data_IF_401027639191
#
_entry.id   IF_401027639191
#
_cell.length_a   1.000
_cell.length_b   1.000
_cell.length_c   1.000
_cell.angle_alpha   90.00
_cell.angle_beta   90.00
_cell.angle_gamma   90.00
#
_symmetry.space_group_name_H-M   'P 1'
#
loop_
_entity.id
_entity.type
_entity.pdbx_description
1 polymer ?
#
# COMPACT_ATOMS: atom_id res chain seq x y z
N UNK A 1 10.39 -0.60 2.27
CA UNK A 1 8.94 -1.00 3.24
C UNK A 1 7.59 -1.10 1.85
N UNK A 2 6.58 -1.80 1.88
CA UNK A 2 5.63 -1.70 0.85
C UNK A 2 3.97 -1.59 1.70
N UNK A 3 3.06 -1.72 0.93
CA UNK A 3 2.06 -1.84 1.58
C UNK A 3 1.17 -3.29 1.15
N UNK A 4 1.25 -3.96 1.94
CA UNK A 4 0.35 -5.42 2.21
C UNK A 4 -1.11 -5.20 2.30
N UNK A 5 -1.70 -5.58 1.32
CA UNK A 5 -3.35 -5.87 1.34
C UNK A 5 -3.85 -7.14 2.04
N UNK A 6 -5.09 -6.92 2.98
CA UNK A 6 -5.17 -8.89 3.33
C UNK A 6 -6.66 -8.41 2.86
N UNK A 7 -7.27 -9.24 2.63
CA UNK A 7 -8.33 -9.48 1.49
C UNK A 7 -9.53 -10.56 2.30
N UNK A 8 -10.15 -10.19 3.01
CA UNK A 8 -11.39 -10.99 3.33
C UNK A 8 -12.74 -10.72 2.83
N UNK A 9 -13.41 -12.27 2.46
CA UNK A 9 -14.38 -11.97 2.36
C UNK A 9 -15.62 -12.79 3.35
N UNK A 10 -16.79 -12.24 3.16
CA UNK A 10 -17.53 -12.08 4.59
C UNK A 10 -18.98 -12.04 3.53
N UNK A 11 -20.36 -12.17 4.49
CA UNK A 11 -21.49 -11.38 3.97
C UNK A 11 -21.57 -11.25 2.22
N UNK A 12 -20.97 -12.17 1.77
CA UNK A 12 -20.95 -12.10 0.23
C UNK A 12 -20.01 -10.75 -0.70
N UNK A 13 -19.14 -10.08 0.44
CA UNK A 13 -18.61 -8.77 -0.08
C UNK A 13 -17.05 -8.79 0.16
N UNK A 14 -16.11 -8.54 -0.68
CA UNK A 14 -14.98 -8.41 -0.26
C UNK A 14 -14.28 -7.28 0.35
N UNK A 15 -13.80 -7.17 1.68
CA UNK A 15 -12.96 -6.44 2.61
C UNK A 15 -11.63 -6.25 2.64
N UNK A 16 -10.99 -5.34 1.94
CA UNK A 16 -9.74 -4.99 2.17
C UNK A 16 -8.90 -4.31 3.21
N UNK A 17 -7.98 -4.62 3.76
CA UNK A 17 -7.23 -4.12 4.89
C UNK A 17 -5.69 -3.78 4.75
N UNK A 18 -5.34 -2.43 4.49
CA UNK A 18 -3.78 -2.32 4.68
C UNK A 18 -3.15 -2.16 5.51
N UNK A 19 -2.02 -2.78 5.29
CA UNK A 19 -0.82 -2.69 6.52
C UNK A 19 0.51 -2.19 5.75
N UNK A 20 1.25 -0.89 6.73
CA UNK A 20 2.55 -1.03 6.14
C UNK A 20 3.50 -1.82 6.56
N UNK A 21 4.87 -2.77 5.75
CA UNK A 21 5.25 -3.81 6.31
C UNK A 21 6.56 -2.83 5.78
N UNK A 22 7.74 -3.00 6.73
CA UNK A 22 8.79 -3.08 6.78
C UNK A 22 9.89 -3.86 6.47
N UNK A 23 10.49 -3.93 5.28
CA UNK A 23 11.60 -5.85 4.92
C UNK A 23 13.01 -5.13 5.18
N UNK A 24 13.57 -5.70 6.73
CA UNK A 24 14.97 -5.91 6.87
C UNK A 24 15.39 -7.43 6.54
N UNK A 25 17.16 -6.89 6.17
CA UNK A 25 17.91 -8.30 6.40
C UNK A 25 18.57 -8.83 7.42
N UNK A 26 18.41 -9.79 7.27
CA UNK A 26 19.02 -10.18 9.41
C UNK A 26 19.76 -11.37 8.70
N UNK A 27 20.42 -11.71 9.08
CA UNK A 27 21.24 -13.48 9.08
C UNK A 27 21.37 -13.98 7.48
N UNK A 28 21.44 -13.27 6.39
CA UNK A 28 20.92 -13.90 5.06
C UNK A 28 19.60 -13.66 5.11
N UNK A 29 18.47 -13.84 6.11
CA UNK A 29 17.17 -13.92 5.34
C UNK A 29 16.42 -12.68 5.55
N UNK A 30 15.38 -12.40 4.75
CA UNK A 30 14.25 -11.43 4.64
C UNK A 30 13.28 -11.57 5.93
N UNK A 31 13.13 -10.69 6.83
CA UNK A 31 12.60 -10.43 8.01
C UNK A 31 10.80 -9.41 7.54
N UNK A 32 10.33 -9.63 7.68
CA UNK A 32 8.89 -9.00 7.35
C UNK A 32 8.61 -8.14 8.68
N UNK A 33 8.18 -7.28 9.04
CA UNK A 33 7.49 -7.03 9.67
C UNK A 33 6.27 -5.43 9.41
N UNK A 34 5.16 -5.73 10.48
CA UNK A 34 4.38 -4.55 10.53
C UNK A 34 4.50 -3.80 11.41
N UNK A 35 4.40 -2.54 10.57
CA UNK A 35 5.35 -1.15 11.49
C UNK A 35 4.20 -0.52 11.05
N UNK A 36 2.96 -0.29 10.65
CA UNK A 36 1.51 0.13 10.58
C UNK A 36 0.22 -0.54 10.61
N UNK A 37 -0.82 -0.33 11.02
CA UNK A 37 -1.95 -0.88 10.77
C UNK A 37 -2.76 0.22 10.10
N UNK A 38 -3.09 0.76 8.59
CA UNK A 38 -3.77 1.68 8.08
C UNK A 38 -5.07 1.67 8.08
N UNK A 39 -6.13 0.11 8.51
CA UNK A 39 -7.39 0.22 8.30
C UNK A 39 -8.22 -0.31 7.42
N UNK A 40 -9.65 -0.45 7.28
CA UNK A 40 -10.25 -1.34 5.80
C UNK A 40 -9.60 0.24 5.02
N UNK A 41 -9.80 -0.37 3.30
CA UNK A 41 -9.59 0.43 2.55
C UNK A 41 -10.45 0.10 0.97
N UNK A 42 -11.30 0.94 0.12
CA UNK A 42 -11.40 0.58 -0.73
C UNK A 42 -10.68 0.15 -1.92
N UNK A 43 -11.03 -0.73 -3.05
CA UNK A 43 -10.40 -1.29 -4.02
C UNK A 43 -9.77 -0.34 -4.85
N UNK A 44 -10.35 0.90 -4.84
CA UNK A 44 -10.06 2.51 -5.72
C UNK A 44 -8.90 2.71 -4.92
N UNK A 45 -8.88 2.61 -3.54
CA UNK A 45 -7.95 3.29 -3.10
C UNK A 45 -6.09 2.56 -2.84
N UNK A 46 -6.65 1.26 -3.05
CA UNK A 46 -5.37 0.08 -3.34
C UNK A 46 -4.02 0.86 -3.94
N UNK A 47 -4.38 1.12 -5.52
CA UNK A 47 -3.39 1.57 -6.15
C UNK A 47 -2.60 2.98 -6.03
N UNK A 48 -3.59 3.90 -4.73
CA UNK A 48 -2.83 4.96 -4.83
C UNK A 48 -1.91 4.84 -3.18
N UNK A 49 -2.77 3.74 -2.27
CA UNK A 49 -1.90 3.43 -1.15
C UNK A 49 -0.14 2.73 -1.76
N UNK A 50 -0.50 1.61 -2.89
CA UNK A 50 1.12 1.24 -3.66
C UNK A 50 1.65 2.44 -4.16
N UNK A 51 1.44 2.93 -4.65
CA UNK A 51 1.63 4.16 -5.77
C UNK A 51 2.98 5.50 -4.24
N UNK A 52 2.05 5.52 -3.52
CA UNK A 52 2.72 6.34 -1.99
C UNK A 52 3.58 5.86 -1.59
N UNK A 53 3.72 4.55 -1.25
CA UNK A 53 4.68 3.74 -0.51
C UNK A 53 5.70 2.84 -1.49
N UNK A 54 5.21 3.01 -3.16
CA UNK A 54 6.25 2.51 -3.99
C UNK A 54 8.02 2.87 -4.09
N UNK A 55 8.42 2.42 -4.16
CA UNK A 55 10.54 2.58 -3.94
C UNK A 55 10.87 3.77 -4.98
N UNK A 56 10.16 3.62 -6.13
CA UNK A 56 9.94 4.94 -7.30
C UNK A 56 8.83 5.55 -7.26
N UNK A 57 8.24 6.20 -6.44
CA UNK A 57 7.35 7.16 -6.41
C UNK A 57 6.90 7.98 -7.75
N UNK A 58 5.19 7.37 -7.98
CA UNK A 58 4.82 8.23 -9.23
C UNK A 58 4.80 9.88 -8.91
N UNK A 59 5.47 10.38 -9.90
CA UNK A 59 4.64 11.99 -10.26
C UNK A 59 3.40 12.42 -10.09
N UNK A 60 2.94 13.48 -8.85
CA UNK A 60 1.57 13.98 -8.86
C UNK A 60 1.53 14.75 -10.29
N UNK A 61 0.31 14.46 -10.75
CA UNK A 61 -0.11 15.23 -11.93
C UNK A 61 -1.36 15.76 -11.43
N UNK A 62 -1.71 16.89 -11.46
CA UNK A 62 -2.92 17.57 -11.12
C UNK A 62 -3.46 18.10 -12.45
N UNK A 63 -4.73 18.37 -12.79
CA UNK A 63 -5.48 18.33 -14.11
C UNK A 63 -5.16 19.74 -14.42
N UNK A 64 -4.95 20.69 -13.38
CA UNK A 64 -4.51 21.54 -13.53
C UNK A 64 -2.87 22.44 -13.21
N UNK A 65 -2.21 21.37 -13.71
CA UNK A 65 -1.11 21.52 -13.78
C UNK A 65 -0.20 21.49 -15.65
N UNK A 66 -1.33 21.87 -16.46
CA UNK A 66 -0.32 22.56 -17.95
C UNK A 66 0.71 23.69 -17.45
N UNK A 67 1.55 23.06 -17.54
CA UNK A 67 2.73 24.44 -18.58
C UNK A 67 2.43 24.95 -19.23
N UNK A 68 1.79 26.21 -18.44
CA UNK A 68 1.86 27.70 -19.52
C UNK A 68 3.53 27.23 -19.91
#
# INVERSE_FOLDING_TARGET
MFIKILTKKYAGKAHYYASLVENKRENNQVKQTVIAYLGPVTEDQIPYLKAAYAKKKPRLVYDGSKRM
#
